data_IF_460686262355
#
_entry.id   IF_460686262355
#
_cell.length_a   1.000
_cell.length_b   1.000
_cell.length_c   1.000
_cell.angle_alpha   90.00
_cell.angle_beta   90.00
_cell.angle_gamma   90.00
#
_symmetry.space_group_name_H-M   'P 1'
#
loop_
_entity.id
_entity.type
_entity.pdbx_description
1 polymer ?
#
# COMPACT_ATOMS: atom_id res chain seq x y z
N UNK A 1 72.25 82.43 -0.19
CA UNK A 1 70.56 82.11 -1.17
C UNK A 1 70.89 80.42 -1.50
N UNK A 2 70.22 79.94 -0.16
CA UNK A 2 70.10 78.57 -0.07
C UNK A 2 69.05 77.71 1.01
N UNK A 3 67.56 78.15 1.44
CA UNK A 3 67.26 77.40 2.65
C UNK A 3 66.09 77.57 2.28
N UNK A 4 65.16 77.93 1.17
CA UNK A 4 63.82 77.69 0.94
C UNK A 4 62.78 77.02 0.21
N UNK A 5 63.54 75.67 0.21
CA UNK A 5 63.01 74.79 -0.86
C UNK A 5 63.32 73.38 -0.07
N UNK A 6 63.91 73.47 1.00
CA UNK A 6 62.98 72.29 2.08
C UNK A 6 62.25 72.04 2.83
N UNK A 7 61.14 73.02 2.85
CA UNK A 7 59.88 72.66 3.35
C UNK A 7 58.36 72.50 2.96
N UNK A 8 58.38 72.87 1.40
CA UNK A 8 57.65 72.77 1.01
C UNK A 8 56.99 71.28 0.89
N UNK A 9 58.01 70.67 0.18
CA UNK A 9 57.78 68.85 0.06
C UNK A 9 57.81 68.24 0.94
N UNK A 10 57.93 68.59 2.64
CA UNK A 10 57.50 68.36 3.61
C UNK A 10 56.05 68.28 3.94
N UNK A 11 55.70 69.66 3.42
CA UNK A 11 53.74 69.54 4.27
C UNK A 11 53.59 68.96 2.80
N UNK A 12 54.03 68.99 1.77
CA UNK A 12 53.14 67.67 0.59
C UNK A 12 53.45 66.33 0.90
N UNK A 13 54.17 65.82 1.47
CA UNK A 13 54.91 64.66 1.78
C UNK A 13 53.79 64.17 3.08
N UNK A 14 53.62 65.10 3.94
CA UNK A 14 52.70 64.83 5.28
C UNK A 14 51.32 65.12 4.78
N UNK A 15 50.44 65.89 3.89
CA UNK A 15 49.25 65.98 3.01
C UNK A 15 48.94 64.63 2.51
N UNK A 16 49.42 64.23 1.36
CA UNK A 16 49.87 63.02 0.76
C UNK A 16 49.47 61.62 2.03
N UNK A 17 50.61 61.87 2.56
CA UNK A 17 50.29 60.51 3.51
C UNK A 17 48.81 60.53 4.45
N UNK A 18 48.90 61.87 4.88
CA UNK A 18 47.07 61.82 5.54
C UNK A 18 46.10 61.50 4.30
N UNK A 19 46.12 62.29 2.63
CA UNK A 19 45.11 61.65 2.31
C UNK A 19 44.66 59.92 1.80
N UNK A 20 46.29 59.30 1.85
CA UNK A 20 46.43 57.44 1.49
C UNK A 20 45.87 56.81 2.51
N UNK A 21 45.98 57.59 4.03
CA UNK A 21 44.95 56.81 5.47
C UNK A 21 43.79 56.75 5.37
N UNK A 22 43.11 58.00 4.89
CA UNK A 22 41.29 58.26 4.88
C UNK A 22 40.87 57.32 3.15
N UNK A 23 41.23 56.71 2.40
CA UNK A 23 40.91 55.72 1.93
C UNK A 23 41.24 54.45 2.21
N UNK A 24 41.51 54.31 3.07
CA UNK A 24 41.85 52.74 3.57
C UNK A 24 40.46 52.01 4.80
N UNK A 25 39.95 53.38 5.36
CA UNK A 25 38.94 52.89 6.55
C UNK A 25 37.67 52.29 5.97
N UNK A 26 37.15 52.70 4.73
CA UNK A 26 35.67 52.38 3.83
C UNK A 26 35.40 50.94 3.33
N UNK A 27 36.46 50.13 3.13
CA UNK A 27 36.36 49.19 2.52
C UNK A 27 36.06 47.53 3.27
N UNK A 28 36.95 47.72 4.69
CA UNK A 28 36.33 46.76 5.45
C UNK A 28 34.99 46.65 6.22
N UNK A 29 34.04 47.46 6.19
CA UNK A 29 32.76 47.45 7.01
C UNK A 29 32.22 47.35 5.66
N UNK A 30 32.05 47.17 4.65
CA UNK A 30 31.20 46.43 3.41
C UNK A 30 31.30 45.14 3.01
N UNK A 31 32.66 44.51 3.16
CA UNK A 31 33.36 43.53 3.07
C UNK A 31 32.54 42.11 3.96
N UNK A 32 32.47 42.64 5.34
CA UNK A 32 32.00 41.68 6.81
C UNK A 32 30.39 41.93 6.17
N UNK A 33 30.12 42.83 6.08
CA UNK A 33 28.24 43.15 6.08
C UNK A 33 28.08 41.65 4.49
N UNK A 34 29.00 41.90 3.61
CA UNK A 34 28.56 41.22 2.38
C UNK A 34 28.66 39.53 2.92
N UNK A 35 29.80 39.31 3.50
CA UNK A 35 30.21 38.05 4.34
C UNK A 35 29.02 37.46 5.04
N UNK A 36 28.59 38.40 5.90
CA UNK A 36 26.96 38.49 6.66
C UNK A 36 26.09 38.08 6.12
N UNK A 37 25.58 38.40 5.02
CA UNK A 37 24.74 38.58 4.24
C UNK A 37 24.73 36.95 3.71
N UNK A 38 25.72 36.83 3.11
CA UNK A 38 26.52 35.02 2.33
C UNK A 38 26.27 34.18 3.32
N UNK A 39 26.36 34.19 4.63
CA UNK A 39 26.25 33.14 5.52
C UNK A 39 25.22 32.93 6.03
N UNK A 40 23.93 34.09 5.77
CA UNK A 40 22.70 33.93 6.57
C UNK A 40 21.74 33.44 4.64
N UNK A 41 21.92 33.82 4.05
CA UNK A 41 21.60 33.32 2.94
C UNK A 41 22.25 31.48 2.56
N UNK A 42 22.87 31.21 2.88
CA UNK A 42 23.74 29.89 2.98
C UNK A 42 22.97 29.07 3.62
N UNK A 43 22.40 29.47 5.39
CA UNK A 43 21.79 28.86 6.03
C UNK A 43 20.45 28.90 5.66
N UNK A 44 19.58 29.90 5.30
CA UNK A 44 18.51 29.74 4.42
C UNK A 44 18.34 28.48 3.69
N UNK A 45 19.20 28.26 2.83
CA UNK A 45 19.26 27.27 1.46
C UNK A 45 19.51 26.15 1.69
N UNK A 46 20.30 26.02 3.25
CA UNK A 46 20.55 24.72 3.68
C UNK A 46 19.12 23.97 4.46
N UNK A 47 18.68 25.30 5.63
CA UNK A 47 17.02 24.83 6.03
C UNK A 47 16.14 24.62 5.00
N UNK A 48 16.25 25.66 3.82
CA UNK A 48 15.01 24.68 2.92
C UNK A 48 15.19 23.50 2.04
N UNK A 49 16.56 23.40 2.38
CA UNK A 49 17.09 21.86 1.60
C UNK A 49 16.64 20.71 2.49
N UNK A 50 16.68 21.15 3.71
CA UNK A 50 16.46 19.74 4.87
C UNK A 50 15.31 19.98 5.32
N UNK A 51 14.40 20.69 4.85
CA UNK A 51 12.85 20.90 5.15
C UNK A 51 12.43 19.91 4.00
N UNK A 52 13.19 20.48 2.92
CA UNK A 52 12.39 19.66 1.40
C UNK A 52 13.03 18.29 1.26
N UNK A 53 13.92 17.42 2.19
CA UNK A 53 14.45 16.08 2.45
C UNK A 53 13.21 15.97 3.44
N UNK A 54 12.87 16.49 4.75
CA UNK A 54 12.38 15.82 5.71
C UNK A 54 10.69 15.80 4.66
N UNK A 55 10.16 17.10 4.00
CA UNK A 55 8.65 16.55 3.57
C UNK A 55 8.66 15.60 2.59
N UNK A 56 9.70 15.56 1.55
CA UNK A 56 10.15 14.29 0.77
C UNK A 56 9.81 12.67 1.54
N UNK A 57 10.81 12.41 2.67
CA UNK A 57 10.64 11.30 3.13
C UNK A 57 9.62 11.04 4.25
N UNK A 58 8.84 12.59 4.57
CA UNK A 58 7.52 12.22 5.04
C UNK A 58 6.52 11.62 3.89
N UNK A 59 6.52 12.11 2.76
CA UNK A 59 5.00 11.68 1.45
C UNK A 59 6.16 10.37 1.31
N UNK A 60 7.33 9.86 1.22
CA UNK A 60 7.78 8.44 0.85
C UNK A 60 6.91 7.42 1.70
N UNK A 61 7.04 8.18 3.45
CA UNK A 61 6.89 7.41 4.56
C UNK A 61 5.19 6.93 3.95
N UNK A 62 4.53 7.86 3.53
CA UNK A 62 2.47 8.07 3.61
C UNK A 62 2.56 6.98 2.19
N UNK A 63 3.28 7.64 0.90
CA UNK A 63 2.67 6.66 0.33
C UNK A 63 3.74 5.32 0.58
N UNK A 64 4.28 4.94 1.09
CA UNK A 64 4.57 3.12 1.20
C UNK A 64 3.62 2.62 2.32
N UNK A 65 3.03 3.34 3.46
CA UNK A 65 1.98 3.01 4.54
C UNK A 65 0.77 2.73 3.79
N UNK A 66 0.43 3.44 2.69
CA UNK A 66 -0.80 3.79 1.86
C UNK A 66 -0.93 2.61 0.63
N UNK A 67 0.30 2.24 0.32
CA UNK A 67 0.32 1.42 -0.42
C UNK A 67 0.79 -0.31 0.18
N UNK A 68 1.47 0.07 1.51
CA UNK A 68 1.33 -1.96 2.32
C UNK A 68 -0.32 -1.92 2.69
N UNK A 69 -1.49 -0.72 3.26
CA UNK A 69 -2.57 -0.92 3.44
C UNK A 69 -3.36 -1.41 2.02
N UNK A 70 -3.03 -1.11 0.99
CA UNK A 70 -3.83 -1.44 -0.42
C UNK A 70 -3.42 -2.76 -0.78
N UNK A 71 -2.09 -2.87 -0.30
CA UNK A 71 -1.75 -4.67 -0.73
C UNK A 71 -2.23 -5.97 0.40
N UNK A 72 -2.18 -5.15 1.54
CA UNK A 72 -2.93 -6.23 2.63
C UNK A 72 -4.21 -6.31 2.26
N UNK A 73 -5.03 -5.07 1.96
CA UNK A 73 -6.62 -5.32 1.48
C UNK A 73 -6.79 -6.32 0.25
N UNK A 74 -6.13 -6.02 -0.90
CA UNK A 74 -5.90 -6.78 -2.10
C UNK A 74 -5.63 -8.39 -1.46
N UNK A 75 -4.75 -8.79 -0.44
CA UNK A 75 -4.15 -9.88 0.00
C UNK A 75 -5.20 -10.56 0.75
N UNK A 76 -6.12 -9.50 1.19
CA UNK A 76 -7.60 -9.88 2.43
C UNK A 76 -8.69 -10.20 1.42
N UNK A 77 -9.25 -9.81 0.10
CA UNK A 77 -10.00 -10.05 -0.70
C UNK A 77 -9.27 -11.39 -1.79
N UNK A 78 -8.05 -11.55 -2.02
CA UNK A 78 -7.96 -12.70 -2.38
C UNK A 78 -7.77 -14.08 -1.57
N UNK A 79 -7.42 -13.71 -0.23
CA UNK A 79 -7.34 -14.55 0.39
C UNK A 79 -9.37 -15.40 0.68
N UNK A 80 -10.11 -14.36 0.89
CA UNK A 80 -11.54 -14.63 0.57
C UNK A 80 -12.03 -15.20 -0.66
N UNK A 81 -11.42 -14.76 -1.29
CA UNK A 81 -11.97 -15.94 -2.78
C UNK A 81 -11.65 -17.06 -3.11
N UNK A 82 -10.28 -17.25 -2.85
CA UNK A 82 -9.79 -18.54 -2.75
C UNK A 82 -10.25 -19.77 -2.65
N UNK A 83 -10.84 -19.70 -1.24
CA UNK A 83 -12.01 -20.81 -1.00
C UNK A 83 -13.01 -21.28 -2.06
N UNK A 84 -13.63 -19.98 -2.22
CA UNK A 84 -14.53 -20.55 -3.14
C UNK A 84 -14.44 -20.66 -4.45
N UNK A 85 -13.11 -20.50 -5.26
CA UNK A 85 -12.75 -20.69 -6.37
C UNK A 85 -12.50 -22.30 -6.97
N UNK A 86 -11.45 -22.73 -5.69
CA UNK A 86 -11.21 -23.66 -5.10
C UNK A 86 -12.55 -24.80 -4.65
N UNK A 87 -13.36 -24.65 -4.11
CA UNK A 87 -14.71 -25.40 -4.33
C UNK A 87 -15.45 -25.37 -5.36
N UNK A 88 -15.63 -24.45 -6.10
CA UNK A 88 -15.96 -24.46 -7.42
C UNK A 88 -15.11 -25.33 -8.42
N UNK A 89 -14.24 -25.56 -8.42
CA UNK A 89 -13.66 -26.35 -9.08
C UNK A 89 -13.82 -27.89 -9.23
N UNK A 90 -13.78 -27.96 -7.32
CA UNK A 90 -14.43 -29.48 -7.12
C UNK A 90 -15.48 -29.80 -7.51
N UNK A 91 -16.46 -28.97 -7.15
CA UNK A 91 -17.97 -28.74 -7.51
C UNK A 91 -17.95 -29.17 -9.46
N UNK A 92 -16.93 -28.86 -10.40
CA UNK A 92 -17.20 -29.35 -11.61
C UNK A 92 -16.20 -30.14 -12.12
N UNK A 93 -15.36 -30.71 -10.91
CA UNK A 93 -14.25 -31.59 -11.00
C UNK A 93 -15.54 -32.99 -11.22
N UNK A 94 -16.23 -33.06 -10.36
CA UNK A 94 -17.11 -33.73 -9.55
C UNK A 94 -18.23 -34.56 -10.52
N UNK A 95 -18.79 -33.15 -10.98
CA UNK A 95 -19.80 -33.29 -11.76
C UNK A 95 -19.40 -33.60 -13.59
N UNK A 96 -18.17 -33.19 -14.09
CA UNK A 96 -17.67 -33.73 -15.30
C UNK A 96 -16.80 -34.85 -15.39
N UNK A 97 -16.69 -35.57 -14.14
CA UNK A 97 -16.11 -36.86 -14.16
C UNK A 97 -16.12 -37.87 -14.80
N UNK A 98 -15.31 -38.38 -16.03
CA UNK A 98 -15.50 -39.48 -16.71
C UNK A 98 -15.62 -40.71 -15.71
N UNK A 99 -15.22 -40.75 -14.91
CA UNK A 99 -15.41 -42.53 -13.87
C UNK A 99 -16.02 -41.85 -12.59
N UNK A 100 -16.51 -43.15 -12.04
CA UNK A 100 -16.78 -42.73 -10.28
C UNK A 100 -15.44 -42.62 -9.26
N UNK A 101 -14.64 -43.20 -10.01
CA UNK A 101 -13.42 -43.39 -9.44
C UNK A 101 -12.84 -42.25 -9.07
N UNK A 102 -12.43 -41.35 -10.21
CA UNK A 102 -12.25 -39.64 -10.37
C UNK A 102 -13.18 -39.28 -9.21
N UNK A 103 -14.37 -39.07 -9.72
CA UNK A 103 -15.10 -38.61 -9.35
C UNK A 103 -15.51 -38.42 -7.51
N UNK A 104 -15.24 -39.87 -6.83
CA UNK A 104 -15.10 -39.81 -5.68
C UNK A 104 -13.32 -39.47 -4.92
N UNK A 105 -12.55 -39.58 -5.80
CA UNK A 105 -11.38 -38.73 -5.25
C UNK A 105 -11.80 -37.56 -5.08
N UNK A 106 -12.09 -36.39 -6.29
CA UNK A 106 -12.39 -35.50 -6.00
C UNK A 106 -13.04 -34.74 -4.40
N UNK A 107 -14.35 -35.99 -4.56
CA UNK A 107 -14.88 -35.76 -3.17
C UNK A 107 -14.47 -35.84 -2.09
N UNK A 108 -13.50 -36.91 -1.84
CA UNK A 108 -12.64 -36.91 -0.83
C UNK A 108 -11.77 -35.90 -0.45
N UNK A 109 -11.36 -35.43 -1.24
CA UNK A 109 -10.75 -33.92 -1.30
C UNK A 109 -11.66 -32.85 -1.34
N UNK A 110 -12.58 -32.72 -1.68
CA UNK A 110 -13.13 -31.40 -1.62
C UNK A 110 -13.55 -31.88 0.09
N UNK A 111 -14.12 -33.07 0.25
CA UNK A 111 -14.56 -32.87 1.86
C UNK A 111 -13.46 -32.08 3.04
N UNK A 112 -12.21 -32.46 2.95
CA UNK A 112 -11.31 -31.75 3.82
C UNK A 112 -11.29 -30.25 3.98
N UNK A 113 -11.64 -29.59 3.08
CA UNK A 113 -12.30 -28.29 3.03
C UNK A 113 -13.44 -28.13 4.09
N UNK A 114 -14.13 -29.08 4.82
CA UNK A 114 -14.95 -29.04 5.41
C UNK A 114 -14.56 -28.97 6.82
N UNK A 115 -15.61 -28.12 7.66
CA UNK A 115 -15.32 -28.95 9.31
C UNK A 115 -15.70 -30.22 9.62
N UNK A 116 -16.64 -30.61 8.79
CA UNK A 116 -17.36 -32.09 8.94
C UNK A 116 -17.91 -32.40 7.76
N UNK A 117 -18.14 -33.75 6.87
CA UNK A 117 -18.90 -34.35 6.15
C UNK A 117 -20.42 -33.58 6.48
N UNK A 118 -21.07 -33.51 7.30
CA UNK A 118 -22.36 -32.83 7.48
C UNK A 118 -22.75 -31.74 7.59
N UNK A 119 -21.57 -30.55 7.65
CA UNK A 119 -21.81 -29.23 7.12
C UNK A 119 -22.98 -29.11 6.39
N UNK A 120 -23.63 -28.09 6.82
CA UNK A 120 -25.03 -27.42 6.25
C UNK A 120 -25.05 -27.30 4.82
N UNK A 121 -25.42 -27.37 4.14
CA UNK A 121 -25.74 -26.83 2.61
C UNK A 121 -26.81 -26.16 2.52
N UNK A 122 -27.05 -24.92 2.27
CA UNK A 122 -28.62 -23.97 2.32
C UNK A 122 -28.60 -23.83 0.29
N UNK A 123 -30.11 -24.19 -0.08
CA UNK A 123 -30.13 -24.04 -1.44
C UNK A 123 -30.80 -23.30 -1.49
N UNK A 124 -30.66 -21.88 -2.04
CA UNK A 124 -31.50 -20.71 -2.17
C UNK A 124 -32.44 -20.78 -3.56
N UNK A 125 -33.72 -20.66 -3.68
CA UNK A 125 -34.44 -21.52 -4.60
C UNK A 125 -35.23 -19.93 -5.23
N UNK A 126 -35.85 -18.90 -4.32
CA UNK A 126 -36.25 -18.02 -4.61
C UNK A 126 -35.69 -16.63 -3.46
N UNK A 127 -35.52 -14.91 -4.43
CA UNK A 127 -35.19 -13.57 -3.19
C UNK A 127 -36.26 -13.18 -3.20
N UNK A 128 -37.03 -12.36 -2.79
CA UNK A 128 -38.17 -11.37 -2.91
C UNK A 128 -38.00 -10.23 -1.49
N UNK A 129 -37.61 -8.98 -1.83
CA UNK A 129 -37.87 -8.33 -0.50
C UNK A 129 -36.77 -8.82 0.03
N UNK A 130 -35.37 -8.97 0.01
CA UNK A 130 -34.32 -9.40 0.76
C UNK A 130 -34.62 -10.52 1.48
N UNK A 131 -35.37 -11.64 1.79
CA UNK A 131 -36.11 -12.41 2.45
C UNK A 131 -35.68 -13.63 1.27
N UNK A 132 -34.74 -14.59 1.66
CA UNK A 132 -34.17 -15.92 0.72
C UNK A 132 -35.18 -17.03 1.45
N UNK A 133 -36.02 -17.63 0.27
CA UNK A 133 -36.36 -19.03 0.35
C UNK A 133 -35.80 -20.24 -0.04
N UNK A 134 -35.44 -21.06 0.98
CA UNK A 134 -34.65 -22.20 1.21
C UNK A 134 -35.36 -23.26 0.57
N UNK A 135 -34.27 -24.48 -0.32
CA UNK A 135 -34.65 -25.49 -0.54
C UNK A 135 -34.80 -26.23 1.06
N UNK A 136 -34.82 -27.59 0.66
CA UNK A 136 -34.79 -28.64 1.90
C UNK A 136 -33.57 -28.73 2.21
N UNK A 137 -32.98 -28.52 3.48
CA UNK A 137 -31.10 -28.49 4.12
C UNK A 137 -31.09 -29.72 3.40
N UNK A 138 -30.02 -29.81 2.99
CA UNK A 138 -28.72 -30.90 3.32
C UNK A 138 -27.57 -31.11 3.57
N UNK A 139 -26.79 -31.55 3.36
CA UNK A 139 -25.51 -31.59 3.90
C UNK A 139 -24.52 -31.77 2.77
N UNK A 140 -23.23 -31.38 2.78
CA UNK A 140 -22.17 -31.29 1.75
C UNK A 140 -21.64 -32.81 1.31
N UNK A 141 -21.41 -33.73 2.24
CA UNK A 141 -21.28 -35.10 1.19
C UNK A 141 -22.62 -35.55 0.63
N UNK A 142 -23.99 -35.08 1.09
CA UNK A 142 -25.06 -35.17 0.38
C UNK A 142 -24.96 -34.88 -1.26
N UNK A 143 -24.66 -33.50 -0.76
CA UNK A 143 -24.94 -32.81 -2.03
C UNK A 143 -23.37 -32.93 -3.28
N UNK A 144 -22.29 -33.25 -2.41
CA UNK A 144 -21.65 -33.71 -3.89
C UNK A 144 -21.64 -34.79 -4.46
N UNK A 145 -22.22 -35.85 -3.61
CA UNK A 145 -22.72 -37.01 -4.06
C UNK A 145 -24.06 -37.10 -4.99
N UNK A 146 -24.80 -35.87 -4.84
CA UNK A 146 -25.93 -35.27 -5.60
C UNK A 146 -25.33 -34.82 -7.11
N UNK A 147 -23.71 -34.22 -6.86
CA UNK A 147 -23.13 -33.46 -8.45
C UNK A 147 -22.65 -34.43 -8.91
N UNK A 148 -22.30 -35.59 -8.45
CA UNK A 148 -21.70 -36.73 -9.27
C UNK A 148 -22.88 -37.17 -10.07
N UNK A 149 -23.93 -37.74 -9.05
CA UNK A 149 -24.97 -38.38 -10.17
C UNK A 149 -25.72 -37.78 -10.99
N UNK A 150 -25.36 -36.50 -10.64
CA UNK A 150 -26.76 -35.27 -11.57
C UNK A 150 -25.61 -34.98 -12.97
N UNK A 151 -24.47 -35.54 -12.77
CA UNK A 151 -23.08 -34.88 -13.64
C UNK A 151 -23.46 -33.47 -14.14
N UNK A 152 -23.96 -32.61 -13.39
CA UNK A 152 -24.21 -31.05 -13.88
C UNK A 152 -23.98 -30.64 -12.66
N UNK A 153 -23.63 -29.49 -12.65
CA UNK A 153 -23.08 -28.50 -11.37
C UNK A 153 -24.37 -26.94 -11.76
N UNK A 154 -25.37 -27.57 -11.18
CA UNK A 154 -26.65 -26.18 -11.52
C UNK A 154 -27.00 -25.62 -10.52
N UNK A 155 -26.02 -25.53 -9.38
CA UNK A 155 -26.05 -24.43 -8.37
C UNK A 155 -24.92 -23.71 -8.35
N UNK A 156 -24.61 -22.23 -8.35
CA UNK A 156 -23.64 -21.48 -7.75
C UNK A 156 -23.20 -21.09 -6.16
N UNK A 157 -22.06 -21.02 -5.90
CA UNK A 157 -21.37 -20.75 -4.61
C UNK A 157 -21.78 -19.42 -4.23
N UNK A 158 -22.62 -18.78 -3.27
CA UNK A 158 -23.29 -17.38 -2.80
C UNK A 158 -22.72 -17.24 -1.71
N UNK A 159 -22.10 -17.99 -0.49
CA UNK A 159 -22.06 -17.64 0.67
C UNK A 159 -21.06 -18.85 1.28
N UNK A 160 -19.68 -18.75 1.78
CA UNK A 160 -19.36 -19.33 2.73
C UNK A 160 -19.32 -19.03 4.27
N UNK A 161 -19.54 -19.95 5.12
CA UNK A 161 -18.87 -19.65 6.70
C UNK A 161 -17.93 -20.65 6.88
N UNK A 162 -17.08 -19.61 7.76
CA UNK A 162 -15.79 -19.92 8.10
C UNK A 162 -15.36 -20.56 9.59
N UNK A 163 -15.20 -21.55 10.62
CA UNK A 163 -14.52 -21.87 11.92
C UNK A 163 -13.06 -20.88 11.42
N UNK A 164 -12.71 -20.80 13.22
CA UNK A 164 -11.55 -20.29 13.38
C UNK A 164 -10.13 -21.24 12.65
N UNK A 165 -10.28 -21.83 12.03
CA UNK A 165 -9.25 -23.14 11.88
C UNK A 165 -9.52 -22.85 9.64
N UNK A 166 -10.25 -21.75 9.78
CA UNK A 166 -10.42 -21.72 8.06
C UNK A 166 -11.06 -22.58 7.01
N UNK A 167 -11.89 -23.85 8.51
CA UNK A 167 -12.65 -25.00 7.47
C UNK A 167 -14.11 -24.55 7.23
N UNK A 168 -14.75 -24.96 6.25
CA UNK A 168 -16.22 -24.55 5.99
C UNK A 168 -16.81 -25.24 7.08
N UNK A 169 -17.83 -24.29 7.35
CA UNK A 169 -18.84 -24.67 8.51
C UNK A 169 -20.09 -24.41 7.60
N UNK A 170 -20.99 -24.02 7.18
CA UNK A 170 -21.64 -23.99 6.01
C UNK A 170 -21.67 -23.33 4.51
N UNK A 171 -22.53 -23.91 3.92
CA UNK A 171 -22.56 -23.04 2.19
C UNK A 171 -24.00 -22.81 1.78
N UNK A 172 -23.95 -21.69 1.63
CA UNK A 172 -25.44 -21.00 0.85
C UNK A 172 -24.95 -21.24 -0.82
N UNK A 173 -25.94 -22.24 -1.60
CA UNK A 173 -25.69 -21.96 -2.68
C UNK A 173 -26.68 -21.51 -3.46
N UNK A 174 -27.04 -20.80 -4.63
CA UNK A 174 -28.01 -20.22 -5.68
C UNK A 174 -28.42 -21.30 -7.01
N UNK A 175 -29.77 -21.31 -6.56
CA UNK A 175 -30.41 -21.84 -8.26
C UNK A 175 -29.56 -21.05 -9.63
N UNK A 176 -29.26 -21.98 -10.44
CA UNK A 176 -29.00 -21.14 -11.76
C UNK A 176 -30.23 -21.03 -12.58
#
# INVERSE_FOLDING_TARGET
MMNSIRNSFRVHAIVLLLAVMVSAFGCKSKKKAMEAAAAEKARMEQEAALKRQQEEEAQRKRDAEEQARRDAEAAKEAKGSAPYARLGQYFESIASSGSLTSANSSISEALTMFASPDTPVLIVISESGGQKDYDRPTTIISYLNYLKDQKKNINKIEKLQFDSSGKITEVELRKN
#
